data_IF_246551323648
#
_entry.id   IF_246551323648
#
_cell.length_a   1.000
_cell.length_b   1.000
_cell.length_c   1.000
_cell.angle_alpha   90.00
_cell.angle_beta   90.00
_cell.angle_gamma   90.00
#
_symmetry.space_group_name_H-M   'P 1'
#
loop_
_entity.id
_entity.type
_entity.pdbx_description
1 polymer ?
#
# COMPACT_ATOMS: atom_id res chain seq x y z
N UNK A 1 -27.03 -14.47 39.25
CA UNK A 1 -25.76 -14.72 40.07
C UNK A 1 -24.75 -13.91 39.37
N UNK A 2 -23.86 -13.36 39.84
CA UNK A 2 -22.88 -12.61 38.41
C UNK A 2 -21.72 -12.88 39.15
N UNK A 3 -20.38 -12.61 38.77
CA UNK A 3 -18.50 -12.20 39.39
C UNK A 3 -18.48 -13.49 38.33
N UNK A 4 -17.00 -13.04 37.51
CA UNK A 4 -15.91 -12.46 37.42
C UNK A 4 -15.54 -12.30 36.11
N UNK A 5 -14.76 -10.51 35.86
CA UNK A 5 -14.20 -10.11 34.65
C UNK A 5 -12.86 -10.39 35.73
N UNK A 6 -11.75 -10.80 35.09
CA UNK A 6 -9.86 -10.30 34.94
C UNK A 6 -9.69 -10.15 33.83
N UNK A 7 -9.59 -8.10 33.85
CA UNK A 7 -8.86 -7.79 33.11
C UNK A 7 -7.85 -7.12 34.36
N UNK A 8 -6.12 -7.55 33.74
CA UNK A 8 -5.16 -7.08 34.26
C UNK A 8 -4.55 -6.11 33.35
N UNK A 9 -4.65 -4.74 33.65
CA UNK A 9 -4.04 -3.62 33.55
C UNK A 9 -3.42 -3.55 34.67
N UNK A 10 -2.25 -3.11 34.29
CA UNK A 10 -1.01 -2.57 35.61
C UNK A 10 -0.83 -1.21 35.01
N UNK A 11 -1.64 0.11 35.88
CA UNK A 11 -1.44 1.76 36.08
C UNK A 11 -0.61 1.48 36.86
N UNK A 12 0.34 1.83 36.73
CA UNK A 12 1.48 2.93 37.88
C UNK A 12 1.77 3.98 37.67
N UNK A 13 1.19 5.03 37.71
CA UNK A 13 1.52 6.54 38.25
C UNK A 13 0.38 6.40 39.35
N UNK A 14 0.95 7.56 40.22
CA UNK A 14 0.62 8.38 41.56
C UNK A 14 0.67 7.85 42.62
N UNK A 15 2.15 7.79 43.03
CA UNK A 15 2.65 8.41 44.14
C UNK A 15 3.71 9.29 44.67
N UNK A 16 3.22 10.15 44.86
CA UNK A 16 4.30 11.56 44.79
C UNK A 16 3.44 12.30 46.58
N UNK A 17 3.54 11.93 47.70
CA UNK A 17 2.73 12.98 48.53
C UNK A 17 3.48 14.11 48.77
N UNK A 18 3.11 15.09 48.60
CA UNK A 18 3.95 16.33 49.73
C UNK A 18 3.39 16.54 51.23
N UNK A 19 4.64 16.26 51.70
CA UNK A 19 5.24 16.57 52.82
C UNK A 19 6.38 16.12 53.53
N UNK A 20 7.09 16.79 53.99
CA UNK A 20 7.80 16.71 55.10
C UNK A 20 9.78 16.46 54.53
N UNK A 21 9.98 17.33 53.80
CA UNK A 21 12.16 17.67 54.26
C UNK A 21 12.22 18.89 53.82
N UNK A 22 12.15 19.70 55.30
CA UNK A 22 12.74 21.23 55.04
C UNK A 22 14.23 20.90 55.55
N UNK A 23 15.03 20.95 54.53
CA UNK A 23 16.66 21.55 55.23
C UNK A 23 17.43 21.43 54.13
N UNK A 24 17.32 22.69 53.44
CA UNK A 24 18.98 22.96 53.02
C UNK A 24 19.87 21.82 51.62
N UNK A 25 19.26 22.38 50.82
CA UNK A 25 20.31 22.28 49.52
C UNK A 25 20.20 23.42 48.24
N UNK A 26 21.18 23.81 47.92
CA UNK A 26 21.14 24.99 47.16
C UNK A 26 20.46 24.63 45.68
N UNK A 27 19.88 25.89 45.69
CA UNK A 27 19.36 26.24 44.18
C UNK A 27 20.43 25.73 42.81
N UNK A 28 19.75 24.55 42.18
CA UNK A 28 20.47 23.99 41.36
C UNK A 28 19.97 24.73 39.86
N UNK A 29 20.81 25.23 39.17
CA UNK A 29 20.24 25.73 38.05
C UNK A 29 19.01 25.66 37.08
N UNK A 30 17.73 25.80 37.19
CA UNK A 30 16.72 25.26 35.67
C UNK A 30 17.41 24.31 34.79
N UNK A 31 18.47 25.14 33.92
CA UNK A 31 19.03 24.78 32.85
C UNK A 31 19.36 23.55 32.61
N UNK A 32 20.27 23.11 33.69
CA UNK A 32 20.57 21.61 33.62
C UNK A 32 19.63 20.74 33.79
N UNK A 33 18.16 20.78 34.35
CA UNK A 33 17.19 19.72 34.33
C UNK A 33 16.37 20.05 33.11
N UNK A 34 16.59 20.85 32.09
CA UNK A 34 16.27 21.00 31.15
C UNK A 34 16.74 20.41 29.58
N UNK A 35 17.83 20.41 30.23
CA UNK A 35 19.28 19.68 29.01
C UNK A 35 19.54 18.42 29.60
N UNK A 36 19.05 17.68 30.63
CA UNK A 36 19.09 16.46 31.00
C UNK A 36 17.78 15.62 30.68
N UNK A 37 17.07 16.52 30.85
CA UNK A 37 15.48 15.81 29.90
C UNK A 37 15.22 15.82 28.62
N UNK A 38 16.04 16.82 28.05
CA UNK A 38 16.23 16.97 26.88
C UNK A 38 17.50 16.24 25.94
N UNK A 39 18.17 15.93 26.96
CA UNK A 39 19.05 14.56 26.81
C UNK A 39 18.69 13.04 26.56
N UNK A 40 17.45 12.97 28.08
CA UNK A 40 16.80 12.22 27.26
C UNK A 40 15.52 11.42 26.67
N UNK A 41 14.85 12.66 25.90
CA UNK A 41 13.93 12.62 25.09
C UNK A 41 14.91 12.40 24.22
N UNK A 42 16.10 13.22 23.20
CA UNK A 42 17.10 12.58 22.72
C UNK A 42 17.35 11.55 22.52
N UNK A 43 17.75 10.82 23.84
CA UNK A 43 18.39 9.28 24.01
C UNK A 43 17.49 8.30 23.73
N UNK A 44 16.10 8.86 24.04
CA UNK A 44 15.24 7.62 24.18
C UNK A 44 14.79 7.59 22.28
N UNK A 45 14.54 9.02 22.01
CA UNK A 45 14.26 9.09 20.12
C UNK A 45 15.52 8.42 19.52
N UNK A 46 16.44 8.71 19.77
CA UNK A 46 17.60 7.98 19.14
C UNK A 46 17.94 6.29 19.31
N UNK A 47 17.11 6.12 19.90
CA UNK A 47 16.95 4.03 20.29
C UNK A 47 16.03 3.83 19.56
N UNK A 48 14.92 4.55 18.96
CA UNK A 48 13.48 3.68 17.73
C UNK A 48 14.47 3.74 16.89
N UNK A 49 14.32 2.29 16.44
CA UNK A 49 14.56 2.18 14.75
C UNK A 49 14.08 3.12 13.87
N UNK A 50 14.37 3.76 12.88
CA UNK A 50 13.23 4.37 12.19
C UNK A 50 12.15 3.68 11.45
N UNK A 51 11.64 4.39 10.96
CA UNK A 51 10.28 3.82 10.60
C UNK A 51 10.62 3.24 8.87
N UNK A 52 9.69 2.34 8.86
CA UNK A 52 9.65 1.03 7.32
C UNK A 52 9.31 2.31 6.05
N UNK A 53 9.87 2.47 5.23
CA UNK A 53 9.77 3.15 3.88
C UNK A 53 10.15 2.17 2.78
N UNK A 54 9.19 2.40 1.33
CA UNK A 54 9.30 1.69 0.82
C UNK A 54 8.58 0.42 0.19
N UNK A 55 9.97 -0.39 -0.50
CA UNK A 55 8.80 -1.32 -0.43
C UNK A 55 9.69 -3.04 0.52
N UNK A 56 8.67 -2.83 1.59
CA UNK A 56 9.18 -2.66 2.84
C UNK A 56 9.07 -4.59 3.05
N UNK A 57 8.43 -5.17 2.03
CA UNK A 57 8.74 -6.86 2.90
C UNK A 57 9.48 -7.76 1.47
N UNK A 58 10.19 -6.71 0.46
CA UNK A 58 10.42 -7.43 -0.81
C UNK A 58 12.00 -7.35 -1.05
N UNK A 59 12.61 -8.14 0.00
CA UNK A 59 13.82 -9.27 -0.22
C UNK A 59 13.94 -10.16 -0.58
N UNK A 60 13.28 -10.82 -0.94
CA UNK A 60 12.74 -12.08 -1.48
C UNK A 60 12.61 -12.01 -2.82
N UNK A 61 13.61 -12.31 -3.84
CA UNK A 61 13.15 -12.63 -5.08
C UNK A 61 12.57 -14.50 -5.14
N UNK A 62 11.17 -13.53 -5.77
CA UNK A 62 9.81 -14.52 -6.04
C UNK A 62 10.20 -15.61 -7.29
N UNK A 63 11.43 -15.99 -7.43
CA UNK A 63 11.80 -16.83 -8.73
C UNK A 63 12.22 -18.05 -7.92
N UNK A 64 10.55 -18.66 -8.41
CA UNK A 64 10.84 -20.93 -7.61
C UNK A 64 11.35 -21.26 -8.76
N UNK A 65 12.27 -20.83 -9.05
CA UNK A 65 12.88 -21.89 -10.14
C UNK A 65 13.32 -23.15 -9.69
N UNK A 66 12.80 -24.15 -9.83
CA UNK A 66 13.23 -25.43 -9.34
C UNK A 66 14.30 -25.97 -9.56
N UNK A 67 15.77 -25.40 -8.90
CA UNK A 67 16.89 -26.08 -9.24
C UNK A 67 16.81 -27.01 -9.43
N UNK A 68 18.00 -27.62 -10.10
CA UNK A 68 17.96 -29.11 -11.08
C UNK A 68 17.96 -30.22 -9.56
N UNK A 69 18.50 -29.46 -8.36
CA UNK A 69 18.77 -30.00 -6.91
C UNK A 69 17.65 -30.49 -6.07
N UNK A 70 16.41 -29.25 -5.99
CA UNK A 70 15.47 -29.58 -5.68
C UNK A 70 15.21 -28.26 -4.22
N UNK A 71 16.20 -27.57 -3.95
CA UNK A 71 16.12 -26.83 -2.86
C UNK A 71 15.55 -25.36 -3.26
N UNK A 72 15.16 -25.01 -1.86
CA UNK A 72 14.91 -23.46 -2.02
C UNK A 72 16.26 -22.79 -0.91
N UNK A 73 16.50 -21.29 -1.55
CA UNK A 73 17.62 -20.52 -0.74
C UNK A 73 16.81 -19.79 0.04
N UNK A 74 16.93 -20.23 1.65
CA UNK A 74 16.21 -19.42 3.14
C UNK A 74 17.49 -18.14 3.16
N UNK A 75 18.24 -18.20 2.81
CA UNK A 75 18.93 -16.69 2.84
C UNK A 75 18.53 -15.41 2.93
N UNK A 76 17.21 -15.59 2.25
CA UNK A 76 16.71 -14.42 1.12
C UNK A 76 15.98 -13.32 2.69
N UNK A 77 16.03 -14.01 3.81
CA UNK A 77 15.07 -13.70 5.09
C UNK A 77 15.49 -12.53 5.50
N UNK A 78 16.95 -11.84 5.33
CA UNK A 78 16.97 -11.03 5.84
C UNK A 78 17.87 -9.46 4.93
N UNK A 79 17.34 -8.10 5.62
CA UNK A 79 17.16 -7.23 4.92
C UNK A 79 18.71 -6.41 4.88
N UNK A 80 19.31 -6.45 4.32
CA UNK A 80 20.36 -5.43 4.32
C UNK A 80 20.75 -4.34 4.16
N UNK A 81 19.47 -3.54 5.04
CA UNK A 81 18.93 -2.27 4.79
C UNK A 81 18.58 -2.45 6.70
N UNK A 82 19.45 -1.95 7.65
CA UNK A 82 18.93 -2.58 9.07
C UNK A 82 17.50 -2.21 9.81
N UNK A 83 17.59 -3.14 10.59
CA UNK A 83 16.01 -2.90 10.92
C UNK A 83 15.18 -1.93 11.55
N UNK A 84 13.95 -1.33 10.49
CA UNK A 84 13.17 -0.73 11.07
C UNK A 84 11.71 -0.50 11.20
N UNK A 85 10.87 -0.17 12.08
CA UNK A 85 9.86 -0.51 12.28
C UNK A 85 8.58 -0.24 11.83
N UNK A 86 7.98 -1.42 11.85
CA UNK A 86 6.29 -1.26 10.63
C UNK A 86 5.02 -0.88 12.03
N UNK A 87 4.39 0.59 11.00
CA UNK A 87 3.70 1.14 12.02
C UNK A 87 2.21 0.21 11.97
N UNK A 88 1.23 0.22 12.57
CA UNK A 88 0.41 -0.30 12.66
C UNK A 88 -0.93 0.62 12.60
N UNK A 89 -1.32 1.33 10.84
CA UNK A 89 -2.55 2.40 11.25
C UNK A 89 -3.49 2.38 11.90
N UNK A 90 -3.69 2.93 13.07
CA UNK A 90 -5.27 3.08 13.40
C UNK A 90 -5.72 4.36 12.62
N UNK A 91 -7.52 4.22 13.10
CA UNK A 91 -8.05 5.22 12.02
C UNK A 91 -7.40 6.60 12.47
N UNK A 92 -7.24 6.91 13.82
CA UNK A 92 -6.64 8.49 13.92
C UNK A 92 -5.34 8.58 13.55
N UNK A 93 -4.49 7.47 13.43
CA UNK A 93 -3.22 7.76 12.48
C UNK A 93 -3.32 7.79 10.96
N UNK A 94 -4.20 7.09 10.53
CA UNK A 94 -4.53 7.45 8.76
C UNK A 94 -5.22 8.89 8.62
N UNK A 95 -6.05 9.40 9.56
CA UNK A 95 -6.75 10.49 9.23
C UNK A 95 -5.49 11.71 9.47
N UNK A 96 -4.44 11.83 10.25
CA UNK A 96 -3.49 12.27 11.07
C UNK A 96 -2.11 12.12 9.51
N UNK A 97 -2.36 11.25 8.67
CA UNK A 97 -1.47 10.64 7.64
C UNK A 97 -2.05 11.84 6.10
N UNK A 98 -3.23 11.50 6.26
CA UNK A 98 -3.63 11.96 5.36
C UNK A 98 -4.04 13.69 5.19
N UNK A 99 -4.01 14.26 6.63
CA UNK A 99 -3.57 16.04 6.99
C UNK A 99 -2.26 15.89 6.10
N UNK A 100 -1.52 15.24 6.89
CA UNK A 100 0.09 15.69 6.15
C UNK A 100 0.27 15.82 4.97
N UNK A 101 -0.23 14.59 4.21
CA UNK A 101 -0.31 14.60 2.59
C UNK A 101 -0.77 15.73 2.20
N UNK A 102 -2.29 15.88 2.63
CA UNK A 102 -2.79 17.38 1.95
C UNK A 102 -1.87 18.54 2.11
N UNK A 103 -1.58 19.24 3.19
CA UNK A 103 -0.62 20.23 3.68
C UNK A 103 0.32 20.46 2.83
N UNK A 104 1.28 19.39 2.31
CA UNK A 104 2.47 19.07 1.52
C UNK A 104 1.76 19.26 0.15
N UNK A 105 0.69 19.00 -0.36
CA UNK A 105 0.15 19.32 -1.23
C UNK A 105 -0.41 20.46 -1.65
N UNK A 106 -0.46 21.06 -0.60
CA UNK A 106 -0.76 22.76 -0.17
C UNK A 106 0.38 23.52 -0.72
N UNK A 107 1.34 23.04 0.60
CA UNK A 107 2.96 24.03 0.42
C UNK A 107 3.47 24.00 -1.01
N UNK A 108 3.41 22.52 -1.90
CA UNK A 108 4.33 22.62 -3.17
C UNK A 108 3.59 23.71 -4.14
N UNK A 109 2.16 23.54 -4.02
CA UNK A 109 1.53 24.01 -4.84
C UNK A 109 1.72 26.13 -4.38
N UNK A 110 1.63 26.14 -3.05
CA UNK A 110 1.78 27.39 -3.12
C UNK A 110 3.22 28.25 -3.25
N UNK A 111 3.80 27.63 -3.27
CA UNK A 111 5.21 27.78 -3.93
C UNK A 111 5.33 28.11 -5.62
N UNK A 112 4.12 27.44 -6.15
CA UNK A 112 4.12 27.55 -7.60
C UNK A 112 2.98 28.27 -8.32
N UNK A 113 1.91 29.24 -7.17
CA UNK A 113 1.18 29.61 -7.58
C UNK A 113 0.50 30.34 -6.26
N UNK A 114 0.31 31.93 -6.86
CA UNK A 114 -0.14 32.55 -5.22
C UNK A 114 -1.54 32.59 -4.84
N UNK A 115 -2.34 31.82 -5.71
CA UNK A 115 -4.16 32.35 -5.41
C UNK A 115 -4.76 31.42 -4.61
N UNK A 116 -4.67 31.11 -3.34
CA UNK A 116 -4.54 30.26 -2.03
C UNK A 116 -6.54 30.19 -2.23
N UNK A 117 -6.83 30.80 -2.53
CA UNK A 117 -8.55 30.39 -2.46
C UNK A 117 -9.08 29.36 -3.69
N UNK A 118 -8.55 29.10 -4.76
CA UNK A 118 -8.39 27.72 -5.07
C UNK A 118 -7.94 26.62 -5.02
N UNK A 119 -6.71 26.94 -4.06
CA UNK A 119 -6.59 25.91 -3.42
C UNK A 119 -7.17 25.10 -2.36
N UNK A 120 -7.60 25.84 -1.37
CA UNK A 120 -8.44 25.42 -0.27
C UNK A 120 -9.39 24.88 -0.80
N UNK A 121 -10.10 25.05 -2.29
CA UNK A 121 -10.80 24.10 -2.67
C UNK A 121 -10.76 22.31 -3.17
N UNK A 122 -9.10 22.43 -3.16
CA UNK A 122 -8.61 21.14 -3.86
C UNK A 122 -8.77 20.05 -2.68
N UNK A 123 -9.35 18.98 -3.41
CA UNK A 123 -9.44 17.34 -2.48
C UNK A 123 -7.51 16.72 -2.74
N UNK A 124 -7.31 15.81 -2.09
CA UNK A 124 -6.33 15.22 -2.18
C UNK A 124 -6.70 14.36 -2.91
N UNK A 125 -6.51 13.71 -3.88
CA UNK A 125 -6.59 13.27 -4.94
C UNK A 125 -5.91 11.93 -4.90
N UNK A 126 -5.95 10.52 -5.11
CA UNK A 126 -5.85 9.70 -5.05
C UNK A 126 -6.45 8.79 -6.21
N UNK A 127 -5.72 8.11 -7.38
CA UNK A 127 -6.10 7.20 -8.08
C UNK A 127 -5.64 6.17 -8.28
N UNK A 128 -6.28 5.12 -8.41
CA UNK A 128 -5.83 3.64 -9.14
C UNK A 128 -6.93 2.93 -10.15
N UNK A 129 -5.71 2.56 -11.03
CA UNK A 129 -5.50 2.40 -12.54
C UNK A 129 -5.03 0.86 -12.44
N UNK A 130 -6.70 0.04 -13.06
CA UNK A 130 -5.81 -1.26 -13.89
C UNK A 130 -7.40 -2.43 -13.62
N UNK A 131 -6.95 -3.67 -13.23
CA UNK A 131 -7.86 -4.54 -13.41
C UNK A 131 -8.48 -5.07 -12.35
N UNK A 132 -9.21 -5.88 -12.14
CA UNK A 132 -9.98 -6.62 -11.05
C UNK A 132 -9.18 -6.96 -9.46
N UNK A 133 -7.48 -6.77 -10.09
CA UNK A 133 -6.82 -6.45 -8.88
C UNK A 133 -6.57 -5.08 -7.74
N UNK A 134 -6.33 -4.37 -8.83
CA UNK A 134 -6.36 -2.81 -8.51
C UNK A 134 -7.78 -2.90 -7.87
N UNK A 135 -8.87 -2.67 -8.34
CA UNK A 135 -10.16 -2.76 -7.57
C UNK A 135 -10.10 -3.22 -6.61
N UNK A 136 -9.78 -4.42 -6.13
CA UNK A 136 -10.00 -5.12 -4.92
C UNK A 136 -8.66 -4.00 -3.86
N UNK A 137 -7.89 -3.76 -4.22
CA UNK A 137 -6.77 -2.54 -3.59
C UNK A 137 -7.93 -1.41 -3.36
N UNK A 138 -8.27 -0.61 -4.10
CA UNK A 138 -9.48 0.40 -4.04
C UNK A 138 -10.13 -0.15 -3.16
N UNK A 139 -10.99 -1.03 -3.05
CA UNK A 139 -12.19 -0.99 -2.15
C UNK A 139 -11.12 -1.35 -0.42
N UNK A 140 -10.83 -2.20 -0.12
CA UNK A 140 -9.95 -2.21 0.84
C UNK A 140 -9.17 -0.80 1.20
N UNK A 141 -8.88 -0.09 0.29
CA UNK A 141 -8.55 1.48 0.66
C UNK A 141 -9.51 2.19 1.37
N UNK A 142 -10.51 2.08 0.44
CA UNK A 142 -11.50 2.48 1.43
C UNK A 142 -11.97 2.50 2.72
N UNK A 143 -12.17 1.52 3.20
CA UNK A 143 -12.01 0.57 4.39
C UNK A 143 -11.62 1.78 5.27
N UNK A 144 -10.30 2.81 4.92
CA UNK A 144 -10.00 3.41 5.77
C UNK A 144 -10.48 5.01 6.38
N UNK A 145 -11.75 5.05 5.08
CA UNK A 145 -12.46 6.13 5.17
C UNK A 145 -14.28 5.50 5.84
N UNK A 146 -14.53 6.55 6.85
CA UNK A 146 -15.75 5.95 7.20
C UNK A 146 -17.02 5.88 6.39
N UNK A 147 -17.71 4.94 6.48
CA UNK A 147 -18.76 4.93 5.70
C UNK A 147 -20.04 6.11 5.66
N UNK A 148 -20.42 6.75 6.52
CA UNK A 148 -21.34 8.19 6.76
C UNK A 148 -20.08 8.70 5.95
N UNK A 149 -19.11 9.24 5.28
CA UNK A 149 -18.12 10.02 4.49
C UNK A 149 -18.24 9.65 3.51
N UNK A 150 -18.29 8.61 2.84
CA UNK A 150 -17.97 8.08 1.55
C UNK A 150 -19.51 8.67 0.79
N UNK A 151 -19.16 9.56 0.00
CA UNK A 151 -20.15 9.94 -1.44
C UNK A 151 -19.29 9.01 -2.34
N UNK A 152 -20.38 8.18 -3.51
CA UNK A 152 -19.63 7.63 -4.36
C UNK A 152 -20.88 7.69 -5.32
N UNK A 153 -19.67 7.45 -6.92
CA UNK A 153 -20.21 7.03 -8.00
C UNK A 153 -19.77 5.96 -8.49
N UNK A 154 -20.53 5.35 -9.13
CA UNK A 154 -21.70 5.30 -8.53
C UNK A 154 -22.45 4.78 -7.37
N UNK A 155 -23.55 5.09 -7.26
CA UNK A 155 -23.93 4.94 -6.09
C UNK A 155 -25.14 3.35 -5.64
N UNK A 156 -25.23 2.61 -5.24
CA UNK A 156 -24.14 2.42 -4.15
C UNK A 156 -22.85 1.70 -4.83
N UNK A 157 -21.89 1.66 -4.66
CA UNK A 157 -20.51 1.31 -4.98
C UNK A 157 -21.10 -0.63 -5.72
N UNK A 158 -20.78 -0.86 -6.67
CA UNK A 158 -21.22 -2.53 -7.64
C UNK A 158 -20.36 -3.01 -6.99
N UNK A 159 -21.00 -4.39 -6.36
CA UNK A 159 -19.56 -5.62 -6.32
C UNK A 159 -18.44 -5.91 -7.28
N UNK A 160 -19.13 -6.46 -8.38
CA UNK A 160 -18.22 -6.83 -9.77
C UNK A 160 -19.38 -5.54 -10.98
N UNK A 161 -17.98 -4.69 -10.98
CA UNK A 161 -18.09 -3.46 -12.27
C UNK A 161 -16.46 -3.70 -12.80
N UNK A 162 -16.56 -3.34 -14.01
CA UNK A 162 -15.85 -3.00 -15.12
C UNK A 162 -15.84 -1.79 -15.47
N UNK A 163 -16.20 -0.83 -14.42
CA UNK A 163 -16.44 0.59 -14.80
C UNK A 163 -15.56 1.35 -13.70
N UNK A 164 -15.53 2.95 -14.39
CA UNK A 164 -14.55 3.60 -13.23
C UNK A 164 -15.72 4.22 -12.01
N UNK A 165 -15.33 4.44 -11.07
CA UNK A 165 -15.90 4.72 -9.88
C UNK A 165 -14.99 6.16 -9.15
N UNK A 166 -15.54 6.60 -8.56
CA UNK A 166 -15.13 7.81 -7.49
C UNK A 166 -15.83 7.57 -6.16
N UNK A 167 -14.97 8.06 -5.19
CA UNK A 167 -15.53 8.19 -3.90
C UNK A 167 -15.02 9.64 -3.25
N UNK A 168 -15.45 10.63 -2.98
CA UNK A 168 -15.58 11.90 -2.20
C UNK A 168 -15.87 11.70 -0.69
N UNK A 169 -14.26 11.80 0.66
CA UNK A 169 -14.98 12.08 1.38
C UNK A 169 -14.54 13.77 1.71
N UNK A 170 -15.26 14.85 2.44
CA UNK A 170 -14.97 16.20 2.67
C UNK A 170 -14.87 16.11 3.80
N UNK A 171 -14.81 15.23 5.08
CA UNK A 171 -14.00 15.36 6.69
C UNK A 171 -12.62 15.11 6.27
N UNK A 172 -12.23 14.07 5.56
CA UNK A 172 -11.25 13.92 5.37
C UNK A 172 -10.16 14.75 4.06
N UNK A 173 -11.07 15.14 3.36
CA UNK A 173 -10.84 16.53 2.02
C UNK A 173 -10.18 15.70 1.43
N UNK A 174 -10.71 14.08 1.05
CA UNK A 174 -10.50 13.35 -0.35
C UNK A 174 -10.95 12.97 -1.36
N UNK A 175 -9.98 12.87 -2.50
CA UNK A 175 -11.05 12.04 -3.75
C UNK A 175 -10.36 11.18 -4.20
N UNK A 176 -11.11 9.88 -4.18
CA UNK A 176 -10.48 8.30 -4.53
C UNK A 176 -11.21 7.88 -5.89
N UNK A 177 -10.40 7.87 -6.83
CA UNK A 177 -10.92 7.72 -7.82
C UNK A 177 -10.19 6.03 -8.33
N UNK A 178 -11.03 5.17 -9.29
CA UNK A 178 -10.52 3.84 -9.82
C UNK A 178 -11.01 3.91 -11.44
N UNK A 179 -9.88 3.77 -12.33
CA UNK A 179 -10.41 3.40 -13.46
C UNK A 179 -10.04 2.74 -13.63
N UNK A 180 -10.84 1.69 -14.79
CA UNK A 180 -10.52 -0.03 -15.65
C UNK A 180 -10.44 0.40 -16.35
N UNK A 181 -8.78 0.06 -16.38
CA UNK A 181 -7.73 0.04 -17.47
C UNK A 181 -6.93 -1.25 -16.98
N UNK A 182 -7.70 -2.63 -17.60
CA UNK A 182 -7.08 -3.42 -17.67
C UNK A 182 -5.97 -4.35 -18.50
N UNK A 183 -5.61 -3.04 -19.46
CA UNK A 183 -4.62 -3.37 -20.84
C UNK A 183 -3.96 -2.16 -20.14
N UNK A 184 -2.91 -2.43 -21.19
CA UNK A 184 -1.73 -1.40 -21.51
C UNK A 184 -2.21 -0.41 -22.91
N UNK A 185 -2.74 0.20 -22.58
CA UNK A 185 -3.26 0.95 -24.34
C UNK A 185 -3.47 2.23 -24.58
N UNK A 186 -3.91 2.79 -25.39
CA UNK A 186 -3.57 4.16 -26.08
C UNK A 186 -4.57 5.03 -25.22
N UNK A 187 -5.64 3.94 -24.59
CA UNK A 187 -6.87 5.09 -23.19
C UNK A 187 -5.90 5.57 -22.39
N UNK A 188 -5.07 4.88 -21.51
CA UNK A 188 -4.45 4.42 -20.14
C UNK A 188 -2.78 5.19 -20.20
N UNK A 189 -2.28 5.34 -21.55
CA UNK A 189 -1.43 6.25 -22.10
C UNK A 189 -1.46 7.57 -22.18
N UNK A 190 -3.01 7.85 -22.95
CA UNK A 190 -3.52 9.30 -23.15
C UNK A 190 -3.77 9.89 -21.66
N UNK A 191 -4.94 9.52 -20.72
CA UNK A 191 -5.03 9.77 -19.35
C UNK A 191 -3.79 10.19 -19.02
N UNK A 192 -2.80 9.22 -18.70
CA UNK A 192 -1.25 9.68 -17.95
C UNK A 192 -0.72 11.12 -18.44
N UNK A 193 -0.55 11.37 -19.86
CA UNK A 193 -0.48 12.03 -20.49
C UNK A 193 -0.88 13.44 -20.39
N UNK A 194 -2.09 13.46 -20.05
CA UNK A 194 -2.95 14.29 -19.69
C UNK A 194 -2.67 15.12 -18.59
N UNK A 195 -2.45 14.10 -17.55
CA UNK A 195 -2.60 14.10 -16.52
C UNK A 195 -0.81 15.15 -16.11
N UNK A 196 0.16 14.76 -17.13
CA UNK A 196 1.81 14.61 -17.01
C UNK A 196 1.60 16.61 -17.24
N UNK A 197 0.76 16.94 -18.54
CA UNK A 197 0.66 17.85 -19.36
C UNK A 197 0.01 19.02 -18.90
N UNK A 198 -0.98 18.94 -18.43
CA UNK A 198 -1.88 19.39 -18.57
C UNK A 198 -1.86 20.47 -16.94
N UNK A 199 -1.90 21.86 -17.21
CA UNK A 199 -1.40 22.03 -15.58
C UNK A 199 -3.77 22.66 -14.84
N UNK A 200 -4.38 22.19 -16.18
CA UNK A 200 -6.05 22.74 -15.37
C UNK A 200 -6.21 20.77 -15.36
N UNK A 201 -5.79 19.79 -15.79
CA UNK A 201 -5.79 18.73 -15.22
C UNK A 201 -6.13 18.50 -14.12
N UNK A 202 -6.77 17.93 -13.05
CA UNK A 202 -6.81 16.92 -11.36
C UNK A 202 -5.80 15.87 -10.96
N UNK A 203 -4.54 16.39 -11.86
CA UNK A 203 -3.41 15.41 -11.75
C UNK A 203 -3.89 14.79 -10.26
N UNK A 204 -3.27 13.62 -9.78
CA UNK A 204 -3.29 12.51 -8.35
C UNK A 204 -2.56 13.06 -7.97
N UNK A 205 -2.53 13.43 -6.95
CA UNK A 205 -1.45 13.25 -5.74
C UNK A 205 -0.14 11.97 -5.96
N UNK A 206 -1.32 10.87 -5.79
CA UNK A 206 -0.92 9.40 -5.66
C UNK A 206 -1.24 8.75 -6.87
N UNK A 207 -0.90 8.26 -7.68
CA UNK A 207 -1.00 7.34 -8.53
C UNK A 207 -1.01 5.72 -8.08
N UNK A 208 -1.52 4.87 -8.12
CA UNK A 208 -1.23 3.32 -7.59
C UNK A 208 -1.74 2.72 -8.83
N UNK A 209 -1.06 1.86 -9.60
CA UNK A 209 -1.33 1.11 -10.91
C UNK A 209 -0.86 -0.15 -11.16
N UNK A 210 -1.81 -1.29 -11.87
CA UNK A 210 -1.02 -2.52 -12.26
C UNK A 210 -2.03 -2.87 -13.82
N UNK A 211 -1.15 -3.35 -14.00
CA UNK A 211 -2.23 -3.85 -16.14
C UNK A 211 -1.48 -5.24 -16.42
N UNK A 212 -1.14 -6.37 -15.61
CA UNK A 212 -0.54 -7.57 -15.56
C UNK A 212 -1.07 -8.76 -15.68
N UNK A 213 -2.22 -8.67 -15.37
CA UNK A 213 -3.32 -9.65 -15.21
C UNK A 213 -4.16 -10.02 -16.88
N UNK A 214 -4.29 -9.21 -17.16
CA UNK A 214 -5.38 -9.40 -18.90
C UNK A 214 -4.38 -9.51 -19.82
N UNK A 215 -3.34 -9.23 -19.92
CA UNK A 215 -2.40 -9.45 -20.61
C UNK A 215 -1.66 -10.54 -20.32
N UNK A 216 -2.01 -11.67 -19.67
CA UNK A 216 -1.68 -12.99 -19.65
C UNK A 216 -2.67 -13.80 -20.28
N UNK A 217 -4.39 -13.02 -20.26
CA UNK A 217 -5.34 -13.73 -21.02
C UNK A 217 -5.59 -14.34 -22.38
N UNK A 218 -5.21 -15.79 -22.99
CA UNK A 218 -5.64 -15.78 -24.18
C UNK A 218 -7.12 -14.92 -25.26
N UNK A 219 -7.79 -14.72 -24.40
CA UNK A 219 -9.01 -13.21 -25.57
C UNK A 219 -8.02 -12.36 -25.36
N UNK A 220 -6.84 -11.60 -24.61
CA UNK A 220 -6.00 -11.05 -25.03
C UNK A 220 -4.88 -11.45 -25.89
N UNK A 221 -4.46 -12.38 -26.17
CA UNK A 221 -3.18 -12.60 -27.31
C UNK A 221 -2.37 -13.20 -26.00
N UNK A 222 -2.69 -13.44 -24.96
CA UNK A 222 -1.31 -13.64 -23.92
C UNK A 222 0.41 -13.31 -24.33
N UNK A 223 0.34 -12.35 -24.99
CA UNK A 223 1.75 -12.03 -25.54
C UNK A 223 2.64 -11.10 -24.64
N UNK A 224 3.53 -11.56 -24.21
CA UNK A 224 4.54 -10.92 -23.30
C UNK A 224 5.19 -10.02 -23.85
N UNK A 225 5.67 -10.25 -25.53
CA UNK A 225 6.36 -9.27 -26.09
C UNK A 225 5.66 -7.69 -26.54
N UNK A 226 4.19 -8.00 -26.80
CA UNK A 226 3.03 -6.62 -26.49
C UNK A 226 3.04 -6.63 -25.79
N UNK A 227 3.09 -6.97 -24.24
CA UNK A 227 2.76 -6.13 -23.46
C UNK A 227 4.32 -5.43 -22.96
N UNK A 228 5.58 -5.85 -23.10
CA UNK A 228 6.63 -5.52 -22.90
C UNK A 228 6.94 -4.08 -24.03
N UNK A 229 6.18 -4.38 -25.41
CA UNK A 229 6.10 -2.92 -25.80
C UNK A 229 5.40 -2.23 -25.40
N UNK A 230 4.15 -2.40 -25.14
CA UNK A 230 3.12 -1.42 -24.49
C UNK A 230 3.66 -0.86 -22.74
N UNK A 231 4.23 -1.31 -22.35
CA UNK A 231 4.56 -1.15 -21.01
C UNK A 231 6.15 0.58 -21.26
N UNK A 232 6.71 -0.16 -22.27
CA UNK A 232 7.73 0.69 -22.63
C UNK A 232 7.42 2.02 -23.59
N UNK A 233 6.23 2.17 -23.71
CA UNK A 233 5.14 3.65 -24.25
C UNK A 233 4.56 4.25 -23.34
N UNK A 234 4.59 3.07 -21.77
CA UNK A 234 4.05 3.73 -21.14
C UNK A 234 4.67 4.66 -20.20
N UNK A 235 6.14 4.05 -20.02
CA UNK A 235 7.03 4.09 -19.36
C UNK A 235 7.67 5.37 -19.36
N UNK A 236 7.67 6.23 -20.42
CA UNK A 236 8.10 7.94 -21.06
C UNK A 236 7.11 8.98 -19.94
N UNK A 237 5.20 8.38 -20.27
CA UNK A 237 4.46 8.90 -19.65
C UNK A 237 3.90 9.31 -18.05
N UNK A 238 4.44 8.24 -17.53
CA UNK A 238 4.64 7.58 -16.00
C UNK A 238 5.85 8.95 -15.44
N UNK A 239 7.03 9.16 -16.30
CA UNK A 239 7.81 9.79 -15.96
C UNK A 239 7.77 10.88 -15.97
N UNK A 240 7.47 11.71 -16.72
CA UNK A 240 6.77 13.04 -16.76
C UNK A 240 5.79 13.16 -16.00
N UNK A 241 4.68 12.10 -15.79
CA UNK A 241 3.42 12.55 -14.47
C UNK A 241 4.16 12.35 -13.31
N UNK A 242 5.04 12.08 -12.85
CA UNK A 242 6.28 11.81 -11.72
C UNK A 242 6.72 13.18 -11.18
N UNK A 243 6.73 14.07 -12.06
CA UNK A 243 6.63 15.37 -11.44
C UNK A 243 5.96 15.82 -10.91
N UNK A 244 5.13 15.68 -10.77
CA UNK A 244 3.70 16.15 -10.20
C UNK A 244 3.07 15.29 -9.21
N UNK A 245 3.04 13.67 -9.08
CA UNK A 245 2.43 12.63 -9.01
C UNK A 245 3.54 11.67 -7.98
N UNK A 246 3.00 11.26 -7.42
CA UNK A 246 3.83 10.12 -6.53
C UNK A 246 3.45 8.68 -8.05
N UNK A 247 3.84 8.12 -8.01
CA UNK A 247 3.52 6.86 -9.20
C UNK A 247 4.27 5.32 -8.02
N UNK A 248 2.97 4.36 -7.38
CA UNK A 248 3.43 3.19 -7.44
C UNK A 248 2.98 2.09 -8.06
N UNK A 249 3.61 1.70 -8.45
CA UNK A 249 3.79 0.23 -9.75
C UNK A 249 3.46 -0.68 -8.59
N UNK A 250 2.42 -1.46 -8.36
CA UNK A 250 1.86 -2.66 -7.51
C UNK A 250 2.39 -3.84 -8.60
N UNK A 251 3.14 -4.50 -8.69
CA UNK A 251 3.14 -5.98 -9.33
C UNK A 251 2.64 -6.53 -8.80
N UNK A 252 2.10 -7.68 -9.98
CA UNK A 252 1.03 -8.82 -9.77
C UNK A 252 1.30 -9.86 -8.69
N UNK A 253 0.51 -10.44 -8.08
CA UNK A 253 0.67 -11.24 -6.69
C UNK A 253 0.92 -12.53 -7.51
N UNK A 254 2.53 -13.46 -6.83
CA UNK A 254 2.25 -14.67 -7.11
C UNK A 254 0.69 -15.55 -6.29
N UNK A 255 0.67 -16.86 -7.34
CA UNK A 255 -0.25 -17.32 -7.51
C UNK A 255 0.19 -19.19 -6.98
N UNK A 256 -0.84 -20.02 -8.00
CA UNK A 256 -0.39 -21.40 -8.07
C UNK A 256 -0.02 -21.59 -9.29
N UNK A 257 1.16 -22.17 -9.27
CA UNK A 257 1.81 -22.91 -10.55
C UNK A 257 0.92 -23.72 -11.76
N UNK A 258 -0.12 -24.19 -11.25
CA UNK A 258 -0.99 -24.89 -11.92
C UNK A 258 -2.48 -25.08 -10.61
N UNK A 259 -3.59 -24.83 -11.30
CA UNK A 259 -4.49 -25.41 -10.37
C UNK A 259 -5.76 -26.05 -11.57
N UNK A 260 -6.36 -26.88 -11.55
CA UNK A 260 -7.49 -28.00 -11.66
C UNK A 260 -7.58 -28.67 -12.57
N UNK A 261 -8.43 -29.77 -13.29
CA UNK A 261 -8.31 -30.42 -14.40
C UNK A 261 -7.74 -28.93 -15.78
N UNK A 262 -7.60 -29.40 -16.87
CA UNK A 262 -7.71 -28.58 -18.30
C UNK A 262 -8.79 -27.60 -18.31
N UNK A 263 -10.16 -28.04 -17.98
CA UNK A 263 -11.18 -27.03 -17.79
C UNK A 263 -11.59 -26.81 -16.82
N UNK A 264 -10.61 -26.47 -15.96
CA UNK A 264 -10.92 -25.69 -14.41
C UNK A 264 -10.46 -24.12 -14.20
N UNK A 265 -10.69 -23.63 -13.45
CA UNK A 265 -10.97 -22.18 -13.10
C UNK A 265 -9.24 -21.63 -13.38
N UNK A 266 -8.96 -20.61 -14.00
CA UNK A 266 -6.98 -20.30 -14.27
C UNK A 266 -6.48 -21.06 -14.53
N UNK A 267 -6.32 -21.94 -15.58
CA UNK A 267 -5.25 -22.21 -16.75
C UNK A 267 -4.55 -21.55 -17.16
N UNK A 268 -4.69 -19.83 -17.03
CA UNK A 268 -3.51 -19.04 -17.75
C UNK A 268 -2.77 -18.08 -17.18
N UNK A 269 -3.52 -17.91 -15.80
CA UNK A 269 -2.09 -16.89 -15.31
C UNK A 269 -1.78 -18.18 -13.75
N UNK A 270 -0.28 -18.12 -14.25
CA UNK A 270 0.13 -18.59 -13.10
C UNK A 270 1.60 -18.49 -12.65
N UNK A 271 2.08 -18.64 -11.52
CA UNK A 271 3.22 -18.07 -10.89
C UNK A 271 4.57 -17.68 -11.74
N UNK A 272 5.16 -18.34 -12.35
CA UNK A 272 6.10 -18.63 -13.63
C UNK A 272 5.63 -17.45 -14.62
N UNK A 273 4.60 -17.13 -14.93
CA UNK A 273 4.36 -16.80 -15.60
C UNK A 273 4.47 -14.90 -15.56
N UNK A 274 3.68 -15.22 -14.15
CA UNK A 274 3.52 -13.42 -13.06
C UNK A 274 4.88 -13.01 -13.02
N UNK A 275 5.76 -14.07 -12.79
CA UNK A 275 7.26 -13.55 -12.84
C UNK A 275 7.74 -12.75 -13.70
N UNK A 276 7.49 -13.73 -14.88
CA UNK A 276 8.14 -12.90 -16.23
C UNK A 276 7.47 -11.96 -16.50
N UNK A 277 6.41 -11.09 -16.16
CA UNK A 277 5.78 -10.13 -16.34
C UNK A 277 6.20 -9.11 -14.65
N UNK A 278 6.25 -9.65 -13.91
CA UNK A 278 6.70 -8.45 -13.12
C UNK A 278 8.80 -8.35 -13.47
N UNK A 279 9.19 -9.41 -13.60
CA UNK A 279 10.56 -8.69 -14.45
C UNK A 279 10.65 -8.16 -15.34
N UNK A 280 9.83 -7.83 -16.33
CA UNK A 280 9.87 -7.20 -17.17
C UNK A 280 9.28 -5.77 -17.01
N UNK A 281 8.28 -5.27 -15.88
CA UNK A 281 8.57 -4.24 -15.19
C UNK A 281 9.16 -3.68 -14.63
N UNK A 282 9.97 -4.79 -13.87
CA UNK A 282 11.25 -4.46 -13.00
C UNK A 282 12.64 -3.90 -13.77
N UNK A 283 12.27 -4.16 -15.00
CA UNK A 283 13.48 -3.60 -16.32
C UNK A 283 13.45 -2.73 -17.28
N UNK A 284 11.76 -2.52 -17.20
CA UNK A 284 11.78 -1.15 -18.23
C UNK A 284 10.97 -0.48 -16.91
N UNK A 285 10.34 -0.18 -15.98
CA UNK A 285 9.94 0.72 -15.20
C UNK A 285 11.46 0.98 -13.58
N UNK A 286 11.93 0.25 -13.60
CA UNK A 286 13.00 0.28 -12.11
C UNK A 286 14.45 1.07 -13.10
N UNK A 287 14.36 0.99 -14.26
CA UNK A 287 15.31 2.24 -14.26
C UNK A 287 14.84 3.33 -14.28
N UNK A 288 14.03 4.00 -13.90
CA UNK A 288 12.80 5.44 -13.74
C UNK A 288 13.11 5.57 -12.05
N UNK A 289 13.84 6.04 -11.59
CA UNK A 289 13.81 6.16 -9.71
C UNK A 289 12.70 7.06 -9.45
N UNK A 290 11.78 7.73 -10.60
CA UNK A 290 10.37 7.95 -10.37
C UNK A 290 8.86 7.16 -10.20
N UNK A 291 9.12 5.96 -10.59
CA UNK A 291 8.50 4.79 -10.77
C UNK A 291 8.61 3.64 -9.37
N UNK A 292 7.50 3.90 -8.17
CA UNK A 292 7.81 3.02 -6.99
C UNK A 292 7.68 1.62 -7.59
N UNK A 293 7.87 0.67 -7.51
CA UNK A 293 7.48 -0.92 -8.04
C UNK A 293 7.66 -1.31 -6.42
N UNK A 294 6.46 -2.04 -6.41
CA UNK A 294 5.59 -2.42 -5.12
C UNK A 294 5.20 -3.96 -4.89
N UNK A 295 5.66 -4.24 -4.41
CA UNK A 295 5.71 -6.26 -4.45
C UNK A 295 5.44 -6.25 -2.84
N UNK A 296 5.26 -5.56 -1.73
CA UNK A 296 5.21 -6.08 -0.33
C UNK A 296 4.29 -6.91 -0.04
N UNK A 297 3.40 -7.02 -0.68
CA UNK A 297 1.64 -7.71 -0.52
C UNK A 297 2.14 -9.70 -0.72
N UNK A 298 3.79 -9.75 -1.54
CA UNK A 298 3.26 -10.85 -2.36
C UNK A 298 4.04 -12.11 -1.61
N UNK A 299 4.85 -12.01 0.06
CA UNK A 299 4.30 -12.94 0.85
C UNK A 299 3.00 -13.27 1.29
N UNK A 300 2.55 -11.93 1.72
CA UNK A 300 1.45 -12.40 2.28
C UNK A 300 -0.11 -12.81 1.13
N UNK A 301 0.19 -12.37 -0.12
CA UNK A 301 -0.34 -13.14 -1.12
C UNK A 301 0.05 -14.93 -1.18
N UNK A 302 1.29 -15.38 -0.90
CA UNK A 302 1.97 -16.32 -0.76
C UNK A 302 1.69 -17.36 0.48
N UNK A 303 1.57 -16.81 1.06
CA UNK A 303 0.91 -17.13 2.68
C UNK A 303 -1.01 -17.82 2.16
N UNK A 304 -1.52 -16.73 1.79
CA UNK A 304 -2.67 -17.09 1.87
C UNK A 304 -3.16 -17.82 0.65
N UNK A 305 -2.22 -17.85 -0.40
CA UNK A 305 -2.13 -19.16 -1.27
C UNK A 305 -1.94 -20.35 -0.87
N UNK A 306 -1.18 -20.63 0.44
CA UNK A 306 -0.48 -22.07 1.06
C UNK A 306 -1.97 -22.47 1.95
N UNK A 307 -2.43 -21.00 2.28
CA UNK A 307 -3.60 -21.00 3.47
C UNK A 307 -5.25 -21.85 2.47
N UNK A 308 -5.20 -21.40 0.92
CA UNK A 308 -6.14 -21.94 0.42
C UNK A 308 -5.50 -23.24 0.00
N UNK A 309 -4.61 -24.16 0.04
CA UNK A 309 -4.12 -25.49 -0.44
C UNK A 309 -4.27 -26.22 0.84
N UNK A 310 -3.71 -25.71 1.93
CA UNK A 310 -3.88 -26.09 2.89
C UNK A 310 -5.60 -26.57 2.96
N UNK A 311 -6.30 -25.53 3.64
CA UNK A 311 -7.84 -25.09 3.46
C UNK A 311 -8.47 -26.87 2.48
N UNK A 312 -7.96 -26.96 1.31
CA UNK A 312 -8.68 -27.52 0.27
C UNK A 312 -8.60 -29.03 0.90
N UNK A 313 -6.70 -29.16 1.04
CA UNK A 313 -7.07 -30.50 1.84
C UNK A 313 -7.80 -31.24 2.78
N UNK A 314 -8.03 -30.07 3.74
CA UNK A 314 -8.75 -30.50 4.82
C UNK A 314 -10.40 -29.92 4.36
N UNK A 315 -10.71 -29.16 3.91
CA UNK A 315 -12.40 -29.10 3.67
C UNK A 315 -12.79 -30.65 2.87
N UNK A 316 -12.01 -31.16 2.27
CA UNK A 316 -11.68 -32.83 1.86
C UNK A 316 -12.22 -32.93 2.75
N UNK A 317 -11.90 -32.74 4.44
CA UNK A 317 -12.60 -33.35 5.54
C UNK A 317 -13.63 -32.42 6.31
N UNK A 318 -13.91 -31.56 6.21
CA UNK A 318 -14.53 -30.93 6.64
C UNK A 318 -15.06 -29.59 6.17
N UNK A 319 -16.65 -29.62 6.17
CA UNK A 319 -17.56 -28.79 5.32
C UNK A 319 -17.50 -27.55 6.07
N UNK A 320 -16.40 -26.52 6.10
CA UNK A 320 -16.92 -25.46 6.65
C UNK A 320 -17.03 -24.19 5.74
N UNK A 321 -18.45 -23.12 5.55
CA UNK A 321 -18.50 -22.36 4.93
C UNK A 321 -17.90 -20.79 4.64
N UNK A 322 -17.35 -20.53 5.92
CA UNK A 322 -16.72 -18.99 5.89
C UNK A 322 -15.80 -18.64 4.78
N UNK A 323 -15.96 -18.98 3.56
CA UNK A 323 -15.63 -18.26 2.70
C UNK A 323 -14.71 -16.67 2.32
N UNK A 324 -15.19 -15.80 3.66
CA UNK A 324 -14.64 -14.53 3.93
C UNK A 324 -13.09 -14.21 4.61
N UNK A 325 -12.78 -15.33 5.30
CA UNK A 325 -11.24 -15.18 5.19
C UNK A 325 -10.67 -15.76 3.68
N UNK A 326 -11.20 -16.48 3.15
CA UNK A 326 -10.47 -16.64 1.80
C UNK A 326 -11.52 -17.08 0.88
N UNK A 327 -10.67 -16.55 0.15
CA UNK A 327 -11.62 -16.37 -1.58
C UNK A 327 -10.55 -17.48 -2.38
N UNK A 328 -10.79 -18.20 -2.60
CA UNK A 328 -10.57 -19.98 -2.99
C UNK A 328 -11.06 -19.91 -3.95
N UNK A 329 -11.27 -19.03 -5.11
CA UNK A 329 -11.94 -19.22 -6.49
C UNK A 329 -11.01 -19.30 -7.35
N UNK A 330 -10.76 -18.19 -7.74
CA UNK A 330 -9.24 -18.65 -8.96
C UNK A 330 -7.81 -18.47 -8.33
N UNK A 331 -7.40 -18.02 -7.36
CA UNK A 331 -6.10 -18.28 -6.78
C UNK A 331 -5.49 -16.55 -7.48
N UNK A 332 -6.20 -16.41 -8.28
CA UNK A 332 -5.42 -14.50 -8.78
C UNK A 332 -6.04 -13.23 -7.83
N UNK A 333 -6.89 -13.52 -7.21
CA UNK A 333 -7.54 -12.67 -5.96
C UNK A 333 -7.27 -13.04 -4.73
N UNK A 334 -6.33 -12.42 -4.07
CA UNK A 334 -6.16 -12.47 -2.67
C UNK A 334 -7.40 -12.14 -2.06
N UNK A 335 -7.58 -12.80 -0.83
CA UNK A 335 -8.78 -12.77 0.36
C UNK A 335 -8.47 -11.78 1.14
N UNK A 336 -9.90 -11.38 1.62
CA UNK A 336 -9.94 -9.85 2.94
C UNK A 336 -8.47 -9.53 3.37
N UNK A 337 -7.89 -10.61 4.39
CA UNK A 337 -6.81 -10.38 5.24
C UNK A 337 -5.72 -10.21 5.01
N UNK A 338 -5.57 -11.25 3.81
CA UNK A 338 -4.22 -10.77 2.91
C UNK A 338 -3.93 -9.33 2.40
N UNK A 339 -5.15 -8.65 1.50
CA UNK A 339 -5.78 -7.41 1.35
C UNK A 339 -5.48 -6.70 1.88
N UNK A 340 -6.09 -6.68 3.17
CA UNK A 340 -6.22 -5.70 4.80
C UNK A 340 -4.96 -5.29 5.31
N UNK A 341 -4.11 -6.49 5.41
CA UNK A 341 -2.51 -6.46 5.48
C UNK A 341 -1.46 -5.59 4.83
N UNK A 342 -2.11 -5.60 3.30
CA UNK A 342 -0.97 -5.04 2.25
C UNK A 342 -1.92 -3.45 2.17
N UNK A 343 -2.80 -3.05 2.69
CA UNK A 343 -3.48 -1.85 2.84
C UNK A 343 -2.48 -1.05 4.07
N UNK A 344 -2.11 -1.94 4.88
CA UNK A 344 -1.48 -1.22 6.36
C UNK A 344 0.12 -1.19 5.75
N UNK A 345 0.70 -1.96 5.20
CA UNK A 345 1.75 -2.08 4.60
C UNK A 345 1.89 -0.35 3.58
N UNK A 346 0.97 -0.67 2.57
CA UNK A 346 0.78 0.24 1.40
C UNK A 346 0.78 1.89 2.12
N UNK A 347 -0.09 1.81 3.66
CA UNK A 347 -0.52 3.33 4.09
C UNK A 347 1.10 3.67 4.93
N UNK A 348 2.10 2.19 5.31
CA UNK A 348 3.43 2.54 6.00
C UNK A 348 4.53 3.22 4.83
N UNK A 349 4.18 2.74 3.55
CA UNK A 349 4.99 3.47 2.46
C UNK A 349 4.63 4.65 2.07
N UNK A 350 3.29 5.35 1.75
CA UNK A 350 2.67 6.29 1.61
C UNK A 350 3.32 7.43 2.95
N UNK A 351 2.61 7.33 3.90
CA UNK A 351 2.97 8.06 5.35
C UNK A 351 3.69 8.24 6.04
N UNK A 352 4.70 7.00 5.63
CA UNK A 352 6.26 7.01 6.61
C UNK A 352 7.41 8.12 5.00
N UNK A 353 7.08 7.34 3.99
CA UNK A 353 8.10 8.66 2.82
C UNK A 353 7.43 10.15 3.15
N UNK A 354 6.63 10.30 3.17
CA UNK A 354 6.35 11.81 3.13
C UNK A 354 6.69 12.45 5.00
N UNK A 355 6.63 11.38 5.93
CA UNK A 355 7.33 12.08 7.20
C UNK A 355 9.18 12.54 7.42
N UNK A 356 9.92 11.82 6.12
CA UNK A 356 11.30 11.96 6.18
C UNK A 356 11.62 13.35 5.98
N UNK A 357 10.58 14.06 5.51
CA UNK A 357 10.52 15.51 4.92
C UNK A 357 10.57 16.73 5.93
N UNK A 358 9.86 16.48 7.24
CA UNK A 358 10.04 17.35 8.43
C UNK A 358 10.58 16.84 9.04
N UNK A 359 11.27 16.21 9.22
CA UNK A 359 12.47 15.78 10.25
C UNK A 359 13.79 16.64 9.97
N UNK A 360 14.06 17.14 8.93
CA UNK A 360 14.82 17.68 8.16
C UNK A 360 15.38 19.42 8.15
N UNK A 361 14.62 19.99 8.56
CA UNK A 361 14.26 21.20 9.35
C UNK A 361 14.25 21.51 10.56
#
# INVERSE_FOLDING_TARGET
MPIIINVIGIDILDHFDSKSYSKNVGTFPNNRIDLFISFLKKSVLDNEAPLCTGNLLDKRQHHYAKKADGSYDNSRLVTKTGSCHLMRYTQAEAVGCFDELYDHLLTEKSLNKPNLNLISRKRLHIAFVGDSRIRQQFYNFLKLIPDYDRMTEPSPLPFVYDGDMEVISNLLRLRITFYWQPLIDDTVVQLTRMWATDAETDAPYLLVLSMALWHMLQSEGANHQLYQKKLKQLAPVLHQLANVSQIIWLNQFPTVEFYGNINGPNTEIHTEKIHQYNVAVGRILGNQKSVRIWDSCNPLAEEYVRGCTFSQRIQYALNDPSDSFFNFKDYSHAGYSALSQSTQLLLNDICNNNRKYILRD
#
